data_IF_432206029896
#
_entry.id   IF_432206029896
#
_cell.length_a   1.000
_cell.length_b   1.000
_cell.length_c   1.000
_cell.angle_alpha   90.00
_cell.angle_beta   90.00
_cell.angle_gamma   90.00
#
_symmetry.space_group_name_H-M   'P 1'
#
loop_
_entity.id
_entity.type
_entity.pdbx_description
1 polymer ?
#
# COMPACT_ATOMS: atom_id res chain seq x y z
N UNK A 1 -18.95 59.59 -48.14
CA UNK A 1 -18.70 58.39 -47.93
C UNK A 1 -17.22 58.41 -46.85
N UNK A 2 -16.81 60.08 -46.35
CA UNK A 2 -16.00 59.91 -45.50
C UNK A 2 -16.90 59.98 -43.87
N UNK A 3 -17.92 60.20 -43.45
CA UNK A 3 -18.53 59.58 -42.10
C UNK A 3 -18.87 58.38 -41.60
N UNK A 4 -19.00 57.23 -42.69
CA UNK A 4 -19.53 56.02 -42.44
C UNK A 4 -18.35 55.38 -41.80
N UNK A 5 -16.76 55.49 -42.43
CA UNK A 5 -16.02 55.11 -41.97
C UNK A 5 -14.90 55.19 -40.93
N UNK A 6 -15.76 56.73 -40.43
CA UNK A 6 -14.77 57.04 -38.78
C UNK A 6 -15.69 55.99 -37.93
N UNK A 7 -17.33 55.59 -38.25
CA UNK A 7 -17.67 54.85 -37.14
C UNK A 7 -17.24 53.33 -36.80
N UNK A 8 -17.21 52.83 -38.56
CA UNK A 8 -16.77 51.52 -38.17
C UNK A 8 -15.16 51.62 -37.68
N UNK A 9 -14.55 52.46 -37.78
CA UNK A 9 -13.13 52.40 -37.64
C UNK A 9 -13.56 52.04 -35.65
N UNK A 10 -14.24 53.14 -34.88
CA UNK A 10 -14.04 53.34 -33.50
C UNK A 10 -15.12 52.17 -33.31
N UNK A 11 -15.67 50.88 -33.68
CA UNK A 11 -16.51 50.33 -33.24
C UNK A 11 -15.50 49.17 -33.78
N UNK A 12 -14.37 49.34 -34.41
CA UNK A 12 -13.58 47.88 -34.72
C UNK A 12 -12.46 47.93 -33.64
N UNK A 13 -11.93 49.23 -32.93
CA UNK A 13 -11.43 49.17 -31.82
C UNK A 13 -11.71 48.99 -30.47
N UNK A 14 -13.02 49.31 -30.52
CA UNK A 14 -13.69 48.90 -29.11
C UNK A 14 -13.97 47.65 -28.82
N UNK A 15 -14.20 46.92 -30.14
CA UNK A 15 -14.29 45.00 -30.34
C UNK A 15 -12.99 44.71 -30.11
N UNK A 16 -12.01 45.24 -30.63
CA UNK A 16 -10.64 44.55 -30.23
C UNK A 16 -10.31 44.31 -28.63
N UNK A 17 -10.84 45.70 -28.39
CA UNK A 17 -10.26 45.53 -26.53
C UNK A 17 -10.96 44.76 -26.00
N UNK A 18 -12.51 44.15 -25.90
CA UNK A 18 -13.11 42.94 -25.39
C UNK A 18 -12.57 42.28 -26.19
N UNK A 19 -12.44 41.80 -27.09
CA UNK A 19 -11.74 40.44 -27.55
C UNK A 19 -10.37 40.27 -26.82
N UNK A 20 -9.18 41.34 -27.14
CA UNK A 20 -8.21 41.46 -25.86
C UNK A 20 -8.06 41.18 -24.72
N UNK A 21 -9.26 41.80 -23.73
CA UNK A 21 -9.90 41.27 -22.36
C UNK A 21 -10.63 40.27 -21.60
N UNK A 22 -11.32 39.41 -23.18
CA UNK A 22 -11.62 38.30 -23.01
C UNK A 22 -10.55 37.22 -22.92
N UNK A 23 -9.41 37.36 -24.33
CA UNK A 23 -8.52 36.80 -23.92
C UNK A 23 -7.42 36.74 -22.87
N UNK A 24 -7.57 38.03 -22.14
CA UNK A 24 -6.46 37.91 -21.18
C UNK A 24 -7.46 37.22 -19.98
N UNK A 25 -8.89 37.12 -19.97
CA UNK A 25 -9.53 36.52 -18.38
C UNK A 25 -9.83 34.92 -18.96
N UNK A 26 -9.04 34.26 -20.43
CA UNK A 26 -9.11 32.62 -20.53
C UNK A 26 -7.64 32.59 -20.33
N UNK A 27 -7.07 33.76 -20.53
CA UNK A 27 -5.33 33.09 -20.25
C UNK A 27 -5.09 33.50 -18.52
N UNK A 28 -6.05 34.08 -17.67
CA UNK A 28 -6.26 33.98 -16.20
C UNK A 28 -7.08 33.10 -15.60
N UNK A 29 -7.55 32.26 -16.75
CA UNK A 29 -8.60 30.91 -16.35
C UNK A 29 -7.60 29.69 -15.84
N UNK A 30 -6.43 29.75 -17.57
CA UNK A 30 -5.78 28.96 -17.03
C UNK A 30 -4.83 28.80 -16.31
N UNK A 31 -4.68 30.05 -15.24
CA UNK A 31 -3.43 29.79 -14.05
C UNK A 31 -3.97 28.52 -13.49
N UNK A 32 -2.37 27.59 -13.37
CA UNK A 32 -2.57 26.09 -13.19
C UNK A 32 -3.86 26.10 -11.67
N UNK A 33 -4.63 25.37 -11.58
CA UNK A 33 -4.99 25.16 -10.18
C UNK A 33 -4.30 23.67 -9.93
N UNK A 34 -3.23 23.76 -9.12
CA UNK A 34 -2.52 22.86 -8.98
C UNK A 34 -3.34 21.60 -7.94
N UNK A 35 -2.97 20.61 -8.49
CA UNK A 35 -4.10 19.26 -8.24
C UNK A 35 -4.44 19.95 -6.16
N UNK A 36 -5.62 19.86 -5.78
CA UNK A 36 -5.98 20.07 -4.73
C UNK A 36 -5.07 18.37 -3.91
N UNK A 37 -4.14 18.25 -3.54
CA UNK A 37 -3.91 16.86 -2.79
C UNK A 37 -4.76 16.66 -2.05
N UNK A 38 -5.30 15.33 -2.56
CA UNK A 38 -6.00 14.52 -1.27
C UNK A 38 -5.71 14.27 0.07
N UNK A 39 -6.17 14.74 0.98
CA UNK A 39 -5.67 14.88 2.54
C UNK A 39 -6.77 13.19 2.78
N UNK A 40 -6.02 12.50 3.79
CA UNK A 40 -7.04 12.22 4.71
C UNK A 40 -7.43 12.55 5.77
N UNK A 41 -8.61 12.02 6.05
CA UNK A 41 -9.45 12.76 7.30
C UNK A 41 -8.31 13.48 8.54
N UNK A 42 -7.12 13.17 8.47
CA UNK A 42 -6.29 13.69 9.70
C UNK A 42 -5.13 14.34 8.94
N UNK A 43 -5.02 14.88 7.66
CA UNK A 43 -4.72 15.52 6.89
C UNK A 43 -3.05 14.72 6.24
N UNK A 44 -2.86 13.50 5.86
CA UNK A 44 -2.28 13.41 5.75
C UNK A 44 -2.11 13.12 4.46
N UNK A 45 -1.17 13.37 3.24
CA UNK A 45 -1.49 13.15 1.78
C UNK A 45 -1.47 12.33 1.13
N UNK A 46 -2.90 11.48 0.54
CA UNK A 46 -3.49 10.83 0.08
C UNK A 46 -2.43 10.58 -1.30
N UNK A 47 -1.78 9.83 -1.44
CA UNK A 47 -1.03 9.10 -2.79
C UNK A 47 -0.20 9.92 -3.99
N UNK A 48 0.75 10.67 -3.19
CA UNK A 48 1.34 11.41 -3.81
C UNK A 48 3.05 11.36 -2.68
N UNK A 49 3.44 10.25 -3.23
CA UNK A 49 4.85 10.23 -2.91
C UNK A 49 5.45 9.75 -4.09
N UNK A 50 6.54 10.42 -5.10
CA UNK A 50 6.85 10.48 -5.61
C UNK A 50 8.06 9.05 -5.41
N UNK A 51 8.66 8.27 -6.08
CA UNK A 51 9.20 7.32 -6.33
C UNK A 51 10.67 7.66 -6.82
N UNK A 52 11.98 7.68 -5.62
CA UNK A 52 12.91 8.11 -5.78
C UNK A 52 13.17 6.13 -6.50
N UNK A 53 13.70 6.28 -7.94
CA UNK A 53 13.95 5.14 -8.79
C UNK A 53 15.78 5.15 -8.55
N UNK A 54 15.85 3.99 -7.62
CA UNK A 54 16.76 3.56 -7.16
C UNK A 54 17.83 2.94 -8.32
N UNK A 55 17.23 3.10 -9.34
CA UNK A 55 17.73 1.94 -10.53
C UNK A 55 19.41 3.38 -10.94
N UNK A 56 20.62 3.30 -10.60
CA UNK A 56 21.38 4.16 -11.21
C UNK A 56 22.65 4.60 -10.59
N UNK A 57 23.47 3.19 -11.00
CA UNK A 57 25.02 3.45 -10.45
C UNK A 57 25.95 4.68 -11.24
N UNK A 58 26.23 5.20 -10.66
CA UNK A 58 27.16 5.74 -11.53
C UNK A 58 28.55 6.46 -9.94
N UNK A 59 29.12 5.77 -10.52
CA UNK A 59 30.74 6.11 -9.86
C UNK A 59 31.15 7.47 -10.05
N UNK A 60 31.10 7.85 -8.32
CA UNK A 60 31.87 9.38 -8.46
C UNK A 60 32.51 9.62 -7.00
N UNK A 61 33.69 9.24 -6.88
CA UNK A 61 34.72 9.15 -5.97
C UNK A 61 34.76 11.06 -5.23
N UNK A 62 33.84 11.14 -4.80
CA UNK A 62 33.79 12.18 -3.76
C UNK A 62 34.09 12.33 -2.56
N UNK A 63 35.50 12.39 -2.41
CA UNK A 63 36.15 12.44 -0.76
C UNK A 63 35.15 12.91 0.43
N UNK A 64 34.04 12.16 0.88
CA UNK A 64 33.46 13.20 2.09
C UNK A 64 34.14 13.59 3.12
N UNK A 65 34.28 14.99 3.69
CA UNK A 65 35.40 15.06 4.89
C UNK A 65 34.99 13.76 5.87
N UNK A 66 36.22 13.28 6.35
CA UNK A 66 35.73 12.10 7.90
C UNK A 66 35.27 13.54 8.57
N UNK A 67 34.10 12.74 9.24
CA UNK A 67 33.15 13.35 10.25
C UNK A 67 33.47 13.29 11.39
N UNK A 68 34.02 14.20 12.11
CA UNK A 68 33.98 13.50 13.61
C UNK A 68 32.70 13.14 13.91
N UNK A 69 32.92 11.94 14.93
CA UNK A 69 31.61 11.51 15.62
C UNK A 69 30.51 12.07 16.56
N UNK A 70 29.87 13.46 15.61
CA UNK A 70 28.79 14.00 15.94
C UNK A 70 27.55 13.85 15.20
N UNK A 71 26.66 12.82 15.20
CA UNK A 71 25.60 13.18 14.54
C UNK A 71 24.82 14.43 14.15
N UNK A 72 24.56 14.48 12.94
CA UNK A 72 23.82 15.51 12.42
C UNK A 72 23.08 16.44 13.17
N UNK A 73 23.33 18.20 13.49
CA UNK A 73 22.04 19.24 14.43
C UNK A 73 21.20 18.69 13.13
N UNK A 74 20.16 19.32 13.88
CA UNK A 74 18.99 19.59 13.02
C UNK A 74 18.26 20.25 11.88
N UNK A 75 19.49 21.37 12.35
CA UNK A 75 19.88 22.22 11.12
C UNK A 75 20.62 21.66 10.09
N UNK A 76 21.62 20.74 9.90
CA UNK A 76 22.04 19.87 9.38
C UNK A 76 20.90 18.64 8.52
N UNK A 77 20.30 18.69 9.60
CA UNK A 77 19.10 17.28 8.89
C UNK A 77 18.28 18.16 8.02
N UNK A 78 17.59 19.33 8.44
CA UNK A 78 17.11 20.38 7.62
C UNK A 78 17.65 20.47 6.38
N UNK A 79 19.12 20.90 6.23
CA UNK A 79 20.06 21.40 5.19
C UNK A 79 19.89 20.39 4.24
N UNK A 80 20.04 18.91 4.67
CA UNK A 80 20.29 17.72 4.00
C UNK A 80 19.07 17.27 3.30
N UNK A 81 17.76 17.65 3.69
CA UNK A 81 16.44 17.47 3.12
C UNK A 81 15.79 16.31 3.51
N UNK A 82 16.69 15.19 4.49
CA UNK A 82 16.14 14.14 5.18
C UNK A 82 16.76 13.56 6.63
N UNK A 83 15.63 13.04 7.11
CA UNK A 83 15.75 12.28 8.45
C UNK A 83 15.79 11.09 8.13
N UNK A 84 16.93 10.38 8.93
CA UNK A 84 17.09 8.85 8.87
C UNK A 84 16.66 8.43 10.17
N UNK A 85 15.45 7.59 10.02
CA UNK A 85 14.69 6.34 10.68
C UNK A 85 15.79 5.34 10.77
N UNK A 86 16.23 4.86 11.75
CA UNK A 86 16.60 3.52 12.59
C UNK A 86 15.53 2.51 13.19
N UNK A 87 15.32 1.29 12.48
CA UNK A 87 14.40 0.58 12.86
C UNK A 87 14.14 -0.60 12.87
N UNK A 88 13.32 -1.61 13.45
CA UNK A 88 13.26 -2.90 13.02
C UNK A 88 12.08 -3.64 12.36
N UNK A 89 11.95 -3.99 11.79
CA UNK A 89 10.89 -4.82 10.73
C UNK A 89 9.61 -5.54 12.06
N UNK A 90 8.46 -4.93 11.87
CA UNK A 90 7.83 -5.65 13.11
C UNK A 90 5.93 -4.45 12.34
N UNK A 91 5.45 -5.25 13.16
CA UNK A 91 3.70 -4.93 12.93
C UNK A 91 3.27 -3.16 13.66
N UNK A 92 4.30 -2.76 14.55
CA UNK A 92 4.06 -1.66 15.40
C UNK A 92 5.79 -0.64 15.11
N UNK A 93 6.38 -1.23 14.39
CA UNK A 93 7.78 -0.68 14.08
C UNK A 93 7.37 -0.14 12.92
N UNK A 94 7.84 -0.98 12.15
CA UNK A 94 8.09 -0.59 10.05
C UNK A 94 8.12 -2.05 9.30
N UNK A 95 6.84 -1.71 8.83
CA UNK A 95 6.71 -2.89 7.78
C UNK A 95 6.27 -2.32 6.38
N UNK A 96 6.68 -2.66 5.01
CA UNK A 96 5.89 -2.23 3.87
C UNK A 96 4.68 -3.01 3.67
N UNK A 97 3.74 -1.80 3.16
CA UNK A 97 2.63 -2.45 3.03
C UNK A 97 1.84 -1.74 1.62
N UNK A 98 1.50 -2.01 0.68
CA UNK A 98 1.39 -1.91 -0.63
C UNK A 98 2.61 -0.58 -1.48
N UNK A 99 3.61 -0.89 -1.21
CA UNK A 99 4.74 0.02 -1.16
C UNK A 99 4.52 1.46 -0.52
N UNK A 100 4.13 1.27 0.82
CA UNK A 100 3.93 2.34 1.61
C UNK A 100 4.50 2.00 2.84
N UNK A 101 5.13 2.66 3.43
CA UNK A 101 6.01 2.37 4.96
C UNK A 101 4.67 2.75 5.58
N UNK A 102 4.25 1.30 7.02
CA UNK A 102 3.49 1.04 8.03
C UNK A 102 4.06 0.84 8.96
N UNK A 103 3.07 0.95 10.12
CA UNK A 103 3.60 0.87 11.56
C UNK A 103 3.26 1.99 12.42
N UNK A 104 3.01 2.21 13.71
CA UNK A 104 2.84 2.68 14.18
C UNK A 104 4.30 3.85 14.66
N UNK A 105 5.44 3.29 15.04
CA UNK A 105 6.14 4.38 15.21
C UNK A 105 6.63 4.69 13.54
N UNK A 106 6.55 4.04 12.61
CA UNK A 106 6.83 4.64 11.00
C UNK A 106 5.87 5.58 11.12
N UNK A 107 4.60 5.53 11.11
CA UNK A 107 3.70 6.54 10.99
C UNK A 107 3.79 7.59 12.01
N UNK A 108 4.45 7.62 12.95
CA UNK A 108 5.00 8.82 13.94
C UNK A 108 5.80 9.62 13.42
N UNK A 109 6.60 9.01 13.14
CA UNK A 109 8.18 9.24 12.37
C UNK A 109 8.15 10.02 11.36
N UNK A 110 6.99 9.60 10.38
CA UNK A 110 6.40 10.37 8.99
C UNK A 110 6.39 11.70 9.40
N UNK A 111 5.64 11.80 10.37
CA UNK A 111 4.40 13.11 10.90
C UNK A 111 5.54 13.62 11.51
N UNK A 112 6.70 13.45 12.08
CA UNK A 112 7.72 14.36 12.73
C UNK A 112 8.49 14.95 11.63
N UNK A 113 8.61 14.15 10.85
CA UNK A 113 9.87 14.41 9.45
C UNK A 113 8.82 15.36 8.58
N UNK A 114 7.92 15.65 8.23
CA UNK A 114 6.81 16.59 7.53
C UNK A 114 6.55 17.36 8.64
N UNK A 115 6.51 17.61 9.59
CA UNK A 115 6.54 18.45 11.05
C UNK A 115 8.09 19.58 11.13
N UNK A 116 9.42 18.96 10.47
CA UNK A 116 10.11 19.57 10.50
C UNK A 116 11.14 20.13 8.91
N UNK A 117 9.90 19.07 7.83
CA UNK A 117 9.88 19.86 6.37
C UNK A 117 11.29 19.05 5.58
N UNK A 118 11.49 17.62 6.54
CA UNK A 118 11.80 16.43 5.43
C UNK A 118 11.28 15.52 5.33
N UNK A 119 12.04 14.68 3.89
CA UNK A 119 11.94 13.36 3.69
C UNK A 119 12.12 12.23 4.92
N UNK A 120 11.59 11.35 5.06
CA UNK A 120 12.04 10.61 5.82
C UNK A 120 12.19 9.04 5.21
N UNK A 121 13.95 9.04 5.34
CA UNK A 121 14.41 7.55 4.66
C UNK A 121 14.58 6.73 5.88
N UNK A 122 14.12 5.32 5.86
CA UNK A 122 13.60 3.55 6.79
C UNK A 122 15.59 3.21 6.36
N UNK A 123 16.30 2.54 7.69
CA UNK A 123 16.72 1.73 8.08
C UNK A 123 16.65 0.86 8.59
N UNK A 124 16.36 -0.07 8.04
CA UNK A 124 16.39 -1.60 9.03
C UNK A 124 17.73 -1.96 9.50
N UNK A 125 16.92 -2.20 10.70
CA UNK A 125 18.53 -3.59 11.53
C UNK A 125 17.58 -4.72 11.88
N UNK A 126 18.35 -5.31 12.45
CA UNK A 126 18.65 -6.48 12.53
C UNK A 126 17.95 -6.58 14.29
N UNK A 127 18.42 -5.85 14.92
CA UNK A 127 18.12 -5.76 16.24
C UNK A 127 18.92 -4.24 17.37
N UNK A 128 18.39 -4.34 18.36
CA UNK A 128 18.48 -2.84 19.18
C UNK A 128 19.94 -2.77 19.05
N UNK A 129 21.33 -3.42 18.90
CA UNK A 129 22.36 -3.47 18.91
C UNK A 129 23.11 -3.04 17.73
N UNK A 130 22.11 -3.23 16.91
CA UNK A 130 22.74 -2.57 15.18
C UNK A 130 22.17 -1.55 14.89
N UNK A 131 20.66 -0.94 15.92
CA UNK A 131 20.22 0.46 15.66
C UNK A 131 21.16 1.45 16.22
N UNK A 132 21.88 1.10 17.78
CA UNK A 132 22.42 1.65 18.81
C UNK A 132 24.21 1.57 17.66
N UNK A 133 24.49 0.64 17.24
CA UNK A 133 26.07 0.93 16.31
C UNK A 133 26.05 2.35 15.13
N UNK A 134 24.64 2.13 14.96
CA UNK A 134 24.65 2.78 13.60
C UNK A 134 24.42 3.73 13.64
N UNK A 135 23.39 4.14 15.08
CA UNK A 135 23.04 5.68 15.44
C UNK A 135 24.64 5.97 15.70
N UNK A 136 25.38 5.74 16.71
CA UNK A 136 26.37 6.22 17.42
C UNK A 136 27.56 6.19 16.29
N UNK A 137 27.61 6.07 15.08
CA UNK A 137 28.36 6.16 13.55
C UNK A 137 27.89 7.03 12.99
N UNK A 138 26.98 7.58 13.11
CA UNK A 138 26.06 8.69 11.72
C UNK A 138 25.49 8.14 11.01
N UNK A 139 24.88 6.69 10.83
CA UNK A 139 24.52 6.16 10.15
C UNK A 139 22.64 6.21 9.61
N UNK A 140 22.55 7.65 10.59
CA UNK A 140 21.11 7.16 11.27
C UNK A 140 21.16 8.26 12.17
N UNK A 141 19.96 8.68 11.71
CA UNK A 141 19.39 10.19 12.79
C UNK A 141 18.97 10.03 14.32
N UNK A 142 17.72 8.98 14.00
CA UNK A 142 16.97 8.97 15.26
C UNK A 142 16.56 7.26 15.15
N UNK A 143 16.80 6.63 16.58
CA UNK A 143 16.40 5.54 16.74
C UNK A 143 14.75 5.92 16.94
N UNK A 144 14.06 5.00 16.01
CA UNK A 144 12.49 5.63 16.30
C UNK A 144 11.98 3.56 16.65
N UNK A 145 12.21 3.36 17.81
CA UNK A 145 11.51 2.35 18.22
C UNK A 145 11.78 2.38 19.93
N UNK A 146 10.82 2.25 20.65
CA UNK A 146 10.55 2.31 22.53
C UNK A 146 11.75 1.67 23.04
N UNK A 147 12.70 2.14 23.22
CA UNK A 147 13.98 1.46 23.47
C UNK A 147 13.67 1.73 25.59
N UNK A 148 14.08 0.07 26.30
CA UNK A 148 13.99 0.57 27.46
C UNK A 148 15.41 1.61 28.11
N UNK A 149 15.31 2.63 28.54
CA UNK A 149 15.73 3.56 29.08
C UNK A 149 17.01 2.73 30.15
N UNK A 150 16.60 2.06 31.01
CA UNK A 150 17.48 1.38 31.62
C UNK A 150 18.15 0.67 31.71
N UNK A 151 18.07 -0.65 30.48
CA UNK A 151 18.60 -1.49 29.72
C UNK A 151 19.60 -1.40 28.81
N UNK A 152 18.71 -0.23 27.80
CA UNK A 152 19.89 -0.29 26.52
C UNK A 152 20.98 0.65 26.77
N UNK A 153 22.11 0.14 26.26
CA UNK A 153 23.81 1.23 26.53
C UNK A 153 23.94 1.57 25.18
N UNK A 154 24.63 2.95 25.60
CA UNK A 154 25.34 3.33 24.46
C UNK A 154 25.39 4.73 24.49
N UNK A 155 25.86 6.22 23.98
CA UNK A 155 26.06 7.15 23.49
C UNK A 155 24.49 7.94 23.10
N UNK A 156 23.38 7.74 23.61
CA UNK A 156 22.18 7.65 23.44
C UNK A 156 21.61 9.17 24.19
N UNK A 157 20.71 10.13 23.91
CA UNK A 157 20.03 10.81 24.56
C UNK A 157 18.00 10.53 24.06
N UNK A 158 17.54 9.82 25.35
CA UNK A 158 16.27 9.22 25.06
C UNK A 158 15.71 10.76 25.03
N UNK A 159 14.41 10.88 24.02
CA UNK A 159 13.66 12.10 23.60
C UNK A 159 12.32 11.76 22.54
N UNK A 160 11.50 11.98 22.57
CA UNK A 160 10.38 12.06 22.09
C UNK A 160 9.26 11.11 22.48
N UNK A 161 8.73 10.24 21.18
CA UNK A 161 7.81 9.12 21.76
C UNK A 161 7.93 8.25 22.60
N UNK A 162 7.14 7.85 24.38
CA UNK A 162 7.12 7.49 24.67
C UNK A 162 5.73 6.86 24.74
N UNK A 163 5.15 5.47 24.76
CA UNK A 163 3.98 4.70 24.87
C UNK A 163 3.12 5.21 25.68
N UNK A 164 3.66 4.56 26.76
CA UNK A 164 2.74 4.29 28.03
C UNK A 164 3.57 4.37 29.45
N UNK A 165 4.80 4.73 29.17
CA UNK A 165 5.32 4.61 30.71
C UNK A 165 6.69 5.47 30.49
N UNK A 166 7.37 5.94 31.59
CA UNK A 166 8.70 6.65 31.18
C UNK A 166 9.83 5.54 31.58
N UNK A 167 9.78 4.29 31.06
CA UNK A 167 10.49 3.25 30.80
C UNK A 167 11.04 3.29 29.78
N UNK A 168 10.19 3.25 28.33
CA UNK A 168 10.68 3.37 26.91
C UNK A 168 10.67 4.35 26.16
N UNK A 169 11.54 4.83 25.40
CA UNK A 169 11.41 6.10 24.53
C UNK A 169 12.53 5.70 23.42
N UNK A 170 12.09 6.52 22.23
CA UNK A 170 12.79 6.71 21.43
C UNK A 170 14.43 7.79 21.77
N UNK A 171 14.98 7.74 20.78
CA UNK A 171 16.77 7.97 21.30
C UNK A 171 17.26 9.18 20.20
N UNK A 172 18.27 9.88 20.00
CA UNK A 172 18.83 10.13 19.06
C UNK A 172 20.13 9.98 19.85
N UNK A 173 21.44 10.40 19.29
CA UNK A 173 22.60 10.85 19.65
C UNK A 173 23.06 11.60 20.62
N UNK A 174 23.81 11.15 21.96
CA UNK A 174 23.57 12.21 22.80
C UNK A 174 24.38 13.53 22.81
N UNK A 175 24.93 13.69 21.62
CA UNK A 175 25.66 15.27 21.20
C UNK A 175 24.40 16.03 20.47
N UNK A 176 22.76 15.48 20.28
CA UNK A 176 22.42 16.02 19.39
C UNK A 176 20.91 16.73 20.43
N UNK A 177 21.34 17.39 21.00
CA UNK A 177 20.42 17.51 21.60
C UNK A 177 19.27 18.88 21.08
N UNK A 178 19.46 19.83 19.84
CA UNK A 178 18.84 20.08 18.94
C UNK A 178 17.63 19.56 18.36
N UNK A 179 18.05 18.33 17.98
CA UNK A 179 16.67 17.38 17.63
C UNK A 179 15.64 16.58 18.64
N UNK A 180 16.50 16.62 19.97
CA UNK A 180 15.99 15.83 20.89
C UNK A 180 15.28 16.76 21.27
N UNK A 181 15.41 17.69 21.73
CA UNK A 181 14.46 18.99 22.32
C UNK A 181 13.17 19.03 21.54
N UNK A 182 13.15 19.23 20.31
CA UNK A 182 12.87 19.81 18.83
C UNK A 182 11.21 18.45 19.06
N UNK A 183 12.14 17.08 18.97
CA UNK A 183 10.96 15.77 18.85
C UNK A 183 10.66 15.62 20.48
N UNK A 184 10.87 16.24 21.77
CA UNK A 184 10.39 16.67 23.11
C UNK A 184 9.06 17.79 23.41
N UNK A 185 9.48 18.49 22.11
CA UNK A 185 8.52 19.77 21.80
C UNK A 185 7.26 19.36 21.26
N UNK A 186 7.03 18.11 20.25
CA UNK A 186 6.45 18.28 19.06
C UNK A 186 5.61 16.81 19.72
N UNK A 187 6.30 16.11 20.07
CA UNK A 187 5.27 14.71 20.78
C UNK A 187 4.59 15.28 21.97
N UNK A 188 3.17 14.75 22.11
CA UNK A 188 2.22 14.48 22.68
C UNK A 188 1.55 13.44 22.55
N UNK A 189 1.11 13.26 24.13
CA UNK A 189 0.49 11.60 24.42
C UNK A 189 -0.30 11.29 23.07
N UNK A 190 -1.56 12.25 23.45
CA UNK A 190 -2.53 11.94 22.58
C UNK A 190 -2.12 11.36 20.47
N UNK A 191 -0.69 11.73 20.02
CA UNK A 191 -0.60 11.56 19.01
C UNK A 191 -0.98 10.20 18.94
N UNK A 192 -0.26 9.40 20.03
CA UNK A 192 -0.26 7.59 19.61
C UNK A 192 -1.48 7.71 19.40
N UNK A 193 -2.47 8.07 19.88
CA UNK A 193 -4.08 7.40 19.62
C UNK A 193 -4.90 7.91 18.34
N UNK A 194 -4.29 9.22 18.10
CA UNK A 194 -4.58 9.51 16.93
C UNK A 194 -4.00 9.04 15.28
N UNK A 195 -2.79 8.25 15.70
CA UNK A 195 -1.99 7.74 14.94
C UNK A 195 -2.39 6.62 14.56
N UNK A 196 -2.69 5.67 15.78
CA UNK A 196 -3.35 4.51 15.21
C UNK A 196 -4.66 4.39 15.11
N UNK A 197 -5.97 5.39 15.48
CA UNK A 197 -6.83 5.81 14.45
C UNK A 197 -6.67 5.79 12.97
N UNK A 198 -5.54 6.25 12.54
CA UNK A 198 -5.24 6.76 11.47
C UNK A 198 -4.80 5.61 10.47
N UNK A 199 -3.98 4.55 11.16
CA UNK A 199 -3.41 3.73 10.74
C UNK A 199 -4.71 2.22 10.47
N UNK A 200 -5.83 2.28 11.40
CA UNK A 200 -6.60 1.32 11.36
C UNK A 200 -7.66 1.65 10.20
N UNK A 201 -7.68 3.49 10.00
CA UNK A 201 -8.26 3.99 8.82
C UNK A 201 -7.91 3.74 7.30
N UNK A 202 -6.46 3.20 7.19
CA UNK A 202 -5.93 3.44 6.35
C UNK A 202 -6.08 1.87 5.99
N UNK A 203 -5.93 0.95 7.11
CA UNK A 203 -5.88 -0.35 6.76
C UNK A 203 -7.82 -0.53 6.35
N UNK A 204 -8.34 -0.51 6.86
CA UNK A 204 -9.95 -0.97 6.06
C UNK A 204 -10.22 -0.58 4.79
N UNK A 205 -11.15 -1.42 4.08
CA UNK A 205 -11.89 -1.04 3.41
C UNK A 205 -12.28 0.31 3.12
N UNK A 206 -12.47 1.26 3.90
CA UNK A 206 -13.32 2.20 3.99
C UNK A 206 -12.10 3.25 3.34
N UNK A 207 -10.84 3.28 3.43
CA UNK A 207 -9.84 3.63 2.58
C UNK A 207 -9.67 4.04 1.47
N UNK A 208 -10.55 2.78 0.83
CA UNK A 208 -10.75 2.54 -0.51
C UNK A 208 -11.85 3.61 -0.96
N UNK A 209 -11.88 4.37 -1.90
CA UNK A 209 -12.49 5.48 -2.75
C UNK A 209 -13.30 4.16 -3.88
N UNK A 210 -14.34 4.50 -3.17
CA UNK A 210 -15.33 3.69 -4.70
C UNK A 210 -16.80 3.65 -4.70
N UNK A 211 -17.48 3.47 -5.64
CA UNK A 211 -18.87 3.26 -6.06
C UNK A 211 -19.20 1.76 -5.70
N UNK A 212 -20.10 1.27 -5.12
CA UNK A 212 -20.06 -0.68 -4.60
C UNK A 212 -21.27 -0.80 -5.52
N UNK A 213 -21.06 -1.11 -6.51
CA UNK A 213 -21.91 -2.18 -7.43
C UNK A 213 -22.42 -3.73 -7.17
N UNK A 214 -23.46 -3.60 -7.75
CA UNK A 214 -23.98 -4.93 -7.49
C UNK A 214 -22.92 -6.10 -7.99
N UNK A 215 -22.70 -7.38 -6.91
CA UNK A 215 -22.44 -8.19 -7.76
C UNK A 215 -22.31 -9.34 -8.50
N UNK A 216 -24.09 -8.89 -8.82
CA UNK A 216 -24.48 -9.51 -10.03
C UNK A 216 -25.42 -8.47 -10.95
N UNK A 217 -25.26 -8.05 -11.82
CA UNK A 217 -25.92 -6.95 -13.45
C UNK A 217 -26.80 -7.85 -13.52
N UNK A 218 -27.37 -8.84 -13.68
CA UNK A 218 -28.36 -9.68 -13.99
C UNK A 218 -28.16 -11.00 -13.33
N UNK A 219 -28.18 -11.68 -12.29
CA UNK A 219 -27.93 -12.87 -11.82
C UNK A 219 -28.93 -13.90 -12.32
N UNK A 220 -30.61 -13.49 -12.89
CA UNK A 220 -31.35 -14.70 -13.44
C UNK A 220 -30.72 -15.36 -15.11
N UNK A 221 -29.75 -14.19 -15.33
CA UNK A 221 -29.13 -14.13 -16.92
C UNK A 221 -28.18 -14.27 -17.00
N UNK A 222 -27.27 -14.91 -15.54
CA UNK A 222 -25.99 -15.16 -15.39
C UNK A 222 -24.92 -13.88 -16.03
N UNK A 223 -25.41 -12.59 -15.97
CA UNK A 223 -24.54 -11.36 -16.49
C UNK A 223 -24.00 -10.66 -14.97
N UNK A 224 -22.99 -10.96 -15.30
CA UNK A 224 -22.26 -10.64 -14.06
C UNK A 224 -22.07 -9.03 -13.64
N UNK A 225 -21.12 -8.15 -14.61
CA UNK A 225 -21.01 -6.95 -14.64
C UNK A 225 -21.28 -6.30 -16.20
N UNK A 226 -21.21 -5.18 -16.51
CA UNK A 226 -21.01 -4.42 -17.56
C UNK A 226 -19.53 -4.79 -18.39
N UNK A 227 -18.55 -5.23 -17.60
CA UNK A 227 -17.16 -5.44 -18.11
C UNK A 227 -16.86 -7.27 -18.50
N UNK A 228 -18.27 -8.40 -18.41
CA UNK A 228 -18.50 -9.40 -18.71
C UNK A 228 -17.09 -9.97 -20.10
N UNK A 229 -17.94 -9.44 -20.88
CA UNK A 229 -17.11 -9.28 -22.08
C UNK A 229 -15.46 -9.09 -22.64
N UNK A 230 -14.85 -7.59 -21.64
CA UNK A 230 -13.74 -7.63 -21.20
C UNK A 230 -12.84 -9.15 -20.48
N UNK A 231 -13.65 -9.40 -19.13
CA UNK A 231 -13.21 -10.28 -18.57
C UNK A 231 -12.84 -11.80 -19.78
N UNK A 232 -13.67 -11.88 -20.04
CA UNK A 232 -13.75 -13.57 -21.17
C UNK A 232 -12.57 -12.96 -22.66
N UNK A 233 -12.46 -11.72 -22.50
CA UNK A 233 -11.23 -11.99 -23.77
C UNK A 233 -9.81 -11.57 -23.15
N UNK A 234 -9.71 -11.47 -22.13
CA UNK A 234 -8.46 -11.35 -21.48
C UNK A 234 -8.06 -12.50 -20.67
N UNK A 235 -8.80 -13.60 -20.75
CA UNK A 235 -9.35 -14.79 -19.89
C UNK A 235 -7.99 -15.57 -20.33
N UNK A 236 -7.69 -16.03 -21.33
CA UNK A 236 -6.21 -16.68 -21.99
C UNK A 236 -5.36 -15.95 -21.78
N UNK A 237 -5.09 -14.56 -21.46
CA UNK A 237 -3.98 -13.74 -21.45
C UNK A 237 -3.97 -14.29 -20.05
N UNK A 238 -4.62 -13.79 -18.89
CA UNK A 238 -4.63 -14.15 -17.60
C UNK A 238 -4.13 -15.48 -17.20
N UNK A 239 -4.08 -16.70 -18.25
CA UNK A 239 -4.59 -18.17 -17.61
C UNK A 239 -5.40 -18.48 -16.50
N UNK A 240 -6.75 -17.86 -16.85
CA UNK A 240 -7.27 -18.35 -16.03
C UNK A 240 -8.92 -18.37 -16.19
N UNK A 241 -9.79 -18.75 -15.23
CA UNK A 241 -11.10 -18.53 -15.80
C UNK A 241 -11.75 -17.35 -15.74
N UNK A 242 -12.43 -16.79 -16.63
CA UNK A 242 -12.88 -15.53 -16.71
C UNK A 242 -14.27 -14.86 -15.38
N UNK A 243 -14.60 -15.79 -15.27
CA UNK A 243 -15.35 -15.37 -13.50
C UNK A 243 -14.59 -15.14 -12.66
N UNK A 244 -13.28 -16.02 -12.64
CA UNK A 244 -12.08 -15.59 -11.41
C UNK A 244 -11.99 -14.43 -11.32
N UNK A 245 -11.25 -13.67 -13.07
CA UNK A 245 -11.16 -12.79 -13.15
C UNK A 245 -12.02 -11.57 -12.77
N UNK A 246 -13.53 -11.70 -12.86
CA UNK A 246 -14.52 -11.26 -12.75
C UNK A 246 -15.16 -10.61 -10.95
N UNK A 247 -14.54 -11.78 -10.58
CA UNK A 247 -14.61 -12.09 -8.82
C UNK A 247 -13.38 -11.88 -8.20
N UNK A 248 -12.19 -11.74 -8.79
CA UNK A 248 -11.11 -10.68 -8.05
C UNK A 248 -11.34 -9.41 -8.16
N UNK A 249 -11.93 -8.67 -9.62
CA UNK A 249 -12.74 -7.24 -9.94
C UNK A 249 -13.26 -6.88 -8.98
N UNK A 250 -13.99 -7.64 -8.40
CA UNK A 250 -15.39 -7.38 -7.53
C UNK A 250 -14.75 -7.12 -6.19
N UNK A 251 -13.37 -7.78 -5.70
CA UNK A 251 -13.02 -7.74 -4.64
C UNK A 251 -12.24 -6.63 -4.30
N UNK A 252 -11.42 -6.08 -5.74
CA UNK A 252 -10.14 -4.93 -5.82
C UNK A 252 -11.55 -3.71 -5.31
N UNK A 253 -12.26 -3.43 -6.91
CA UNK A 253 -12.95 -2.19 -7.12
C UNK A 253 -14.74 -2.36 -6.55
N UNK A 254 -15.46 -3.44 -6.65
CA UNK A 254 -16.73 -3.25 -6.82
C UNK A 254 -17.23 -3.37 -8.02
N UNK A 255 -16.17 -3.56 -9.24
CA UNK A 255 -16.41 -3.32 -10.23
C UNK A 255 -16.88 -1.31 -10.66
N UNK A 256 -16.29 -0.54 -9.91
CA UNK A 256 -15.84 0.71 -10.05
C UNK A 256 -14.73 0.81 -10.63
N UNK A 257 -14.58 1.36 -12.32
CA UNK A 257 -13.43 1.56 -12.62
C UNK A 257 -12.78 3.27 -12.37
N UNK A 258 -13.54 3.95 -11.64
CA UNK A 258 -12.94 5.10 -10.77
C UNK A 258 -12.18 4.79 -9.20
N UNK A 259 -12.23 3.53 -9.03
CA UNK A 259 -11.69 3.38 -7.95
C UNK A 259 -10.17 3.82 -7.51
N UNK A 260 -10.15 4.01 -6.01
CA UNK A 260 -8.69 4.61 -5.90
C UNK A 260 -8.67 4.30 -4.42
N UNK A 261 -7.34 3.82 -3.97
CA UNK A 261 -7.00 3.40 -2.56
C UNK A 261 -6.06 4.60 -2.32
N UNK A 262 -5.97 4.37 -0.73
CA UNK A 262 -5.03 5.66 -0.02
C UNK A 262 -3.84 4.95 -0.92
N UNK A 263 -3.06 4.34 -0.75
CA UNK A 263 -2.05 3.47 -1.63
C UNK A 263 -1.44 4.09 -2.86
N UNK A 264 -2.65 4.68 -3.71
CA UNK A 264 -2.65 5.10 -5.07
C UNK A 264 -3.16 3.89 -5.91
N UNK A 265 -3.56 2.48 -5.32
CA UNK A 265 -4.02 1.29 -6.37
C UNK A 265 -5.54 2.18 -7.20
N UNK A 266 -5.72 2.08 -8.25
CA UNK A 266 -6.54 2.71 -9.58
C UNK A 266 -7.16 1.35 -10.36
N UNK A 267 -8.10 1.82 -10.28
CA UNK A 267 -9.10 1.38 -11.43
C UNK A 267 -9.66 0.40 -11.34
N UNK A 268 -10.55 -0.57 -11.87
CA UNK A 268 -10.78 -1.92 -11.86
C UNK A 268 -10.05 -3.12 -10.91
N UNK A 269 -8.98 -3.06 -11.56
CA UNK A 269 -8.24 -4.52 -10.48
C UNK A 269 -7.19 -3.49 -9.86
N UNK A 270 -7.78 -2.28 -9.52
CA UNK A 270 -6.55 -1.58 -8.09
C UNK A 270 -4.90 -1.76 -8.72
N UNK A 271 -4.59 -1.31 -10.08
CA UNK A 271 -3.11 -1.40 -9.90
C UNK A 271 -3.03 -0.57 -9.89
N UNK A 272 -1.61 -1.11 -8.77
CA UNK A 272 -0.27 0.50 -8.47
C UNK A 272 0.08 0.95 -9.15
N UNK A 273 0.69 2.16 -9.20
CA UNK A 273 1.32 3.06 -10.14
C UNK A 273 3.00 2.55 -10.70
N UNK A 274 3.64 2.00 -9.68
CA UNK A 274 4.56 0.98 -9.97
C UNK A 274 4.77 -0.36 -11.26
N UNK A 275 3.17 -1.17 -10.58
CA UNK A 275 2.97 -1.91 -11.00
C UNK A 275 2.50 -1.45 -12.69
N UNK A 276 1.66 -0.56 -12.99
CA UNK A 276 1.19 -0.10 -14.27
C UNK A 276 2.66 0.46 -14.98
N UNK A 277 3.33 0.92 -14.35
CA UNK A 277 4.73 1.73 -15.37
C UNK A 277 5.18 0.36 -15.53
N UNK A 278 5.65 -0.76 -14.48
CA UNK A 278 5.97 -2.19 -15.09
C UNK A 278 5.62 -2.77 -16.33
N UNK A 279 4.18 -2.86 -16.35
CA UNK A 279 2.86 -3.16 -17.39
C UNK A 279 3.07 -2.31 -18.28
N UNK A 280 3.87 -1.40 -18.76
CA UNK A 280 3.38 -0.34 -19.51
C UNK A 280 2.38 0.30 -19.59
N UNK A 281 1.41 0.49 -18.56
CA UNK A 281 0.15 1.17 -18.64
C UNK A 281 0.73 2.30 -18.14
N UNK A 282 0.11 3.73 -19.21
CA UNK A 282 0.26 4.83 -18.72
C UNK A 282 -1.36 5.38 -17.67
N UNK A 283 -0.81 5.90 -16.59
CA UNK A 283 -1.51 6.51 -15.87
C UNK A 283 -2.84 7.59 -16.24
N UNK A 284 -2.51 8.13 -17.56
CA UNK A 284 -4.06 8.46 -18.11
C UNK A 284 -5.12 7.64 -18.23
N UNK A 285 -4.68 5.99 -18.71
CA UNK A 285 -5.20 5.04 -19.24
C UNK A 285 -5.18 3.96 -18.09
N UNK A 286 -5.13 4.42 -16.83
CA UNK A 286 -5.39 3.60 -15.63
C UNK A 286 -6.67 3.47 -15.01
N UNK A 287 -7.50 4.01 -15.65
CA UNK A 287 -9.26 4.24 -15.22
C UNK A 287 -9.59 3.53 -16.55
N UNK A 288 -9.34 3.58 -17.84
CA UNK A 288 -9.99 2.64 -18.28
C UNK A 288 -9.87 1.30 -18.62
N UNK A 289 -11.38 0.67 -18.35
CA UNK A 289 -12.05 -0.59 -18.05
C UNK A 289 -11.02 -1.41 -19.31
N UNK A 290 -10.79 -1.42 -20.43
CA UNK A 290 -9.82 -2.43 -21.03
C UNK A 290 -8.66 -2.72 -21.09
N UNK A 291 -7.76 -1.35 -20.49
CA UNK A 291 -6.47 -0.96 -20.64
C UNK A 291 -6.16 -1.80 -18.96
N UNK A 292 -7.20 -1.18 -18.05
CA UNK A 292 -7.14 -1.69 -16.92
C UNK A 292 -6.88 -2.99 -16.41
N UNK A 293 -8.19 -3.47 -17.26
CA UNK A 293 -8.17 -5.73 -16.83
C UNK A 293 -7.14 -6.26 -18.11
N UNK A 294 -6.52 -5.38 -19.27
CA UNK A 294 -6.14 -6.20 -20.29
C UNK A 294 -4.44 -6.09 -19.18
N UNK A 295 -3.89 -5.15 -18.27
CA UNK A 295 -2.54 -5.15 -17.93
C UNK A 295 -3.00 -5.95 -16.57
N UNK A 296 -3.98 -5.93 -15.95
CA UNK A 296 -4.25 -7.05 -14.57
C UNK A 296 -4.07 -8.82 -14.99
N UNK A 297 -4.10 -9.10 -16.31
CA UNK A 297 -4.45 -10.11 -16.92
C UNK A 297 -3.20 -10.40 -17.56
N UNK A 298 -2.18 -9.42 -17.92
CA UNK A 298 -0.86 -9.90 -17.91
C UNK A 298 -0.08 -10.30 -16.77
N UNK A 299 -0.21 -8.94 -15.84
CA UNK A 299 0.64 -9.35 -14.04
C UNK A 299 -0.25 -10.88 -13.56
N UNK A 300 -1.31 -11.36 -14.50
CA UNK A 300 -1.99 -12.51 -13.45
C UNK A 300 -0.64 -13.82 -14.12
N UNK A 301 -0.76 -13.32 -15.33
CA UNK A 301 0.19 -14.48 -16.19
C UNK A 301 1.54 -14.13 -15.73
N UNK A 302 2.03 -13.10 -14.92
CA UNK A 302 4.01 -12.86 -14.68
C UNK A 302 3.55 -13.40 -13.86
N UNK A 303 2.80 -13.25 -12.55
CA UNK A 303 2.85 -13.82 -11.22
C UNK A 303 2.47 -15.59 -10.98
N UNK A 304 1.88 -16.06 -11.85
CA UNK A 304 1.71 -17.14 -12.32
C UNK A 304 2.92 -17.88 -12.57
N UNK A 305 3.82 -17.32 -13.64
CA UNK A 305 4.79 -17.66 -14.22
C UNK A 305 6.27 -17.66 -13.41
N UNK A 306 6.06 -16.63 -12.05
CA UNK A 306 7.11 -16.58 -11.17
C UNK A 306 7.23 -18.10 -10.02
N UNK A 307 6.10 -18.54 -10.38
CA UNK A 307 5.53 -19.74 -9.41
C UNK A 307 5.77 -20.90 -10.23
N UNK A 308 6.42 -20.62 -11.65
CA UNK A 308 6.46 -22.48 -12.54
C UNK A 308 6.76 -23.59 -11.70
N UNK A 309 7.57 -23.37 -10.51
CA UNK A 309 8.14 -24.31 -10.07
C UNK A 309 6.31 -25.51 -9.00
N UNK A 310 5.56 -24.70 -9.46
CA UNK A 310 4.67 -24.96 -8.51
C UNK A 310 3.90 -25.61 -9.72
N UNK A 311 3.78 -27.21 -10.16
CA UNK A 311 3.40 -28.14 -11.27
C UNK A 311 1.73 -28.17 -11.02
N UNK A 312 0.91 -27.86 -10.32
CA UNK A 312 -0.26 -27.88 -10.48
C UNK A 312 -1.51 -26.51 -10.41
N UNK A 313 -1.52 -26.19 -11.86
CA UNK A 313 -1.81 -24.96 -12.14
C UNK A 313 -2.83 -24.44 -11.13
N UNK A 314 -3.69 -25.07 -10.36
CA UNK A 314 -4.86 -24.60 -10.00
C UNK A 314 -4.30 -24.12 -8.18
N UNK A 315 -3.11 -25.01 -8.17
CA UNK A 315 -2.72 -24.22 -6.63
C UNK A 315 -1.49 -23.50 -7.22
N UNK A 316 -0.88 -22.82 -8.37
CA UNK A 316 -0.19 -22.03 -8.89
C UNK A 316 -1.40 -20.29 -9.33
N UNK A 317 -2.27 -20.75 -9.12
CA UNK A 317 -3.53 -19.43 -9.49
C UNK A 317 -3.58 -19.20 -8.23
N UNK A 318 -3.75 -19.78 -7.08
CA UNK A 318 -3.57 -19.24 -5.51
C UNK A 318 -2.91 -18.44 -4.98
N UNK A 319 -1.35 -19.30 -5.50
CA UNK A 319 -0.01 -17.90 -5.17
C UNK A 319 -0.69 -17.19 -5.65
N UNK A 320 -0.64 -17.18 -7.12
CA UNK A 320 -0.59 -15.95 -8.20
C UNK A 320 -1.62 -14.63 -7.52
N UNK A 321 -2.65 -15.06 -7.21
CA UNK A 321 -3.53 -14.38 -6.20
C UNK A 321 -3.28 -13.91 -4.30
N UNK A 322 -2.63 -14.41 -4.31
CA UNK A 322 -1.89 -14.08 -2.94
C UNK A 322 -0.76 -13.63 -3.14
N UNK A 323 -0.15 -13.20 -4.18
CA UNK A 323 0.90 -12.51 -4.60
C UNK A 323 0.58 -11.25 -5.21
N UNK A 324 -0.90 -11.42 -5.51
CA UNK A 324 -1.39 -10.13 -6.28
C UNK A 324 -1.71 -9.45 -5.11
N UNK A 325 -1.85 -9.54 -3.58
CA UNK A 325 -2.74 -8.92 -3.20
C UNK A 325 -1.49 -8.51 -2.12
N UNK A 326 -0.47 -9.68 -1.38
CA UNK A 326 0.06 -9.67 -0.59
C UNK A 326 1.94 -9.69 -1.16
N UNK A 327 2.41 -9.39 -2.19
CA UNK A 327 3.74 -9.56 -2.94
C UNK A 327 4.01 -10.92 -2.93
N UNK A 328 4.48 -11.05 -3.90
CA UNK A 328 5.51 -12.25 -4.51
C UNK A 328 6.08 -12.49 -3.00
N UNK A 329 7.12 -11.97 -2.57
CA UNK A 329 8.22 -12.21 -1.73
C UNK A 329 7.74 -12.73 -0.41
N UNK A 330 6.78 -12.06 0.36
CA UNK A 330 5.93 -12.74 1.63
C UNK A 330 5.56 -14.28 0.95
N UNK A 331 4.84 -14.35 -0.29
CA UNK A 331 4.71 -15.73 -0.29
C UNK A 331 6.14 -16.89 -0.61
N UNK A 332 6.81 -16.38 -0.98
CA UNK A 332 8.13 -17.17 -0.95
C UNK A 332 8.51 -17.42 0.55
N UNK A 333 9.01 -16.26 1.40
CA UNK A 333 8.85 -16.37 2.50
C UNK A 333 8.14 -17.97 3.53
N UNK A 334 6.97 -17.45 2.97
CA UNK A 334 6.00 -18.29 3.57
C UNK A 334 6.48 -19.69 2.97
N UNK A 335 6.58 -19.96 1.51
CA UNK A 335 6.94 -21.20 1.42
C UNK A 335 8.23 -21.73 1.59
N UNK A 336 9.29 -20.83 1.89
CA UNK A 336 10.87 -20.87 2.94
C UNK A 336 10.76 -21.72 4.22
N UNK A 337 9.61 -20.93 4.94
CA UNK A 337 9.02 -21.23 6.20
C UNK A 337 8.77 -23.03 6.10
N UNK A 338 7.62 -23.07 5.08
CA UNK A 338 6.90 -24.52 4.81
C UNK A 338 8.13 -25.45 4.41
N UNK A 339 9.48 -25.43 3.63
CA UNK A 339 10.03 -26.31 3.31
C UNK A 339 11.31 -26.38 4.62
N UNK A 340 11.36 -25.23 5.26
CA UNK A 340 11.88 -25.66 6.81
C UNK A 340 11.74 -26.51 7.75
N UNK A 341 10.07 -26.43 7.62
CA UNK A 341 9.35 -27.28 8.64
C UNK A 341 9.09 -28.51 7.91
N UNK A 342 9.61 -28.93 6.94
CA UNK A 342 9.50 -30.18 6.11
C UNK A 342 8.56 -29.91 5.80
N UNK A 343 7.24 -29.32 5.62
CA UNK A 343 5.60 -29.02 4.46
C UNK A 343 5.96 -28.79 3.24
N UNK A 344 5.18 -29.26 2.60
CA UNK A 344 4.91 -29.05 1.13
C UNK A 344 4.77 -28.04 0.64
N UNK A 345 6.21 -27.19 -0.04
CA UNK A 345 5.34 -25.92 -0.40
C UNK A 345 5.04 -25.32 -1.67
N UNK A 346 4.29 -26.20 -2.34
CA UNK A 346 3.93 -26.30 -3.02
C UNK A 346 2.16 -26.51 -2.99
N UNK A 347 1.74 -26.67 -1.96
CA UNK A 347 0.04 -27.00 -1.55
C UNK A 347 -0.56 -25.62 -1.23
N UNK A 348 -1.72 -24.90 -1.22
CA UNK A 348 -1.77 -23.76 -0.85
C UNK A 348 -2.44 -23.77 0.68
N UNK A 349 -2.85 -24.59 1.01
CA UNK A 349 -3.73 -25.46 2.43
C UNK A 349 -2.72 -25.10 3.64
N UNK A 350 -1.05 -25.69 2.82
CA UNK A 350 0.29 -25.71 3.45
C UNK A 350 0.29 -24.13 3.74
N UNK A 351 0.67 -23.89 2.62
CA UNK A 351 1.02 -22.41 2.83
C UNK A 351 0.35 -20.88 3.05
N UNK A 352 -1.14 -20.93 3.20
CA UNK A 352 -2.26 -20.02 3.52
C UNK A 352 -1.40 -20.38 5.48
N UNK A 353 -1.51 -21.09 5.60
CA UNK A 353 -1.03 -21.30 6.90
C UNK A 353 0.25 -20.61 7.12
N UNK A 354 1.21 -20.24 6.64
CA UNK A 354 2.48 -20.00 6.76
C UNK A 354 2.40 -18.14 6.58
N UNK A 355 1.50 -18.31 5.25
CA UNK A 355 1.27 -16.40 5.35
C UNK A 355 0.54 -15.82 7.06
N UNK A 356 -0.45 -16.87 7.66
CA UNK A 356 -0.92 -16.17 8.90
C UNK A 356 0.02 -16.41 9.62
N UNK A 357 1.26 -16.73 9.76
CA UNK A 357 2.43 -17.38 11.07
C UNK A 357 3.68 -16.30 10.72
N UNK A 358 3.20 -15.46 9.41
CA UNK A 358 4.21 -14.42 9.02
C UNK A 358 3.70 -12.86 10.01
N UNK A 359 2.66 -13.26 10.34
CA UNK A 359 1.97 -12.00 11.30
C UNK A 359 2.77 -12.08 12.35
N UNK A 360 3.46 -13.24 12.96
CA UNK A 360 4.02 -13.67 14.66
C UNK A 360 5.21 -13.71 14.72
N UNK A 361 6.35 -13.18 15.34
CA UNK A 361 7.59 -12.68 15.93
C UNK A 361 8.85 -13.84 15.07
N UNK A 362 7.86 -15.02 16.11
CA UNK A 362 8.76 -16.52 15.83
C UNK A 362 8.73 -16.85 14.18
N UNK A 363 8.07 -16.23 13.54
CA UNK A 363 7.92 -16.25 12.48
C UNK A 363 8.96 -15.53 10.76
N UNK A 364 8.36 -14.34 11.36
CA UNK A 364 8.82 -13.70 10.49
C UNK A 364 10.54 -12.84 10.69
N UNK A 365 10.78 -13.32 12.22
CA UNK A 365 12.07 -12.99 12.27
C UNK A 365 13.08 -14.43 12.05
N UNK A 366 12.54 -15.16 11.28
CA UNK A 366 13.39 -16.78 10.93
C UNK A 366 14.53 -16.57 9.60
N UNK A 367 15.64 -16.83 10.24
CA UNK A 367 16.65 -16.48 9.32
C UNK A 367 16.42 -16.59 7.35
N UNK A 368 15.40 -17.50 7.40
CA UNK A 368 14.98 -17.84 6.34
C UNK A 368 13.94 -16.71 5.50
N UNK A 369 13.46 -16.11 6.35
CA UNK A 369 12.66 -15.24 5.84
C UNK A 369 13.44 -13.57 5.10
N UNK A 370 13.19 -13.16 4.47
CA UNK A 370 14.28 -12.36 3.64
C UNK A 370 12.92 -10.82 4.38
N UNK A 371 11.74 -10.45 3.77
CA UNK A 371 10.96 -9.63 3.73
C UNK A 371 9.87 -9.54 5.21
N UNK A 372 10.39 -9.82 5.92
CA UNK A 372 9.72 -10.21 7.95
C UNK A 372 8.08 -10.25 7.34
N UNK A 373 7.95 -9.14 8.17
CA UNK A 373 5.89 -9.04 8.33
C UNK A 373 5.04 -8.71 7.51
N UNK A 374 4.61 -9.99 8.00
CA UNK A 374 3.15 -9.54 6.66
C UNK A 374 1.40 -10.37 7.42
N UNK A 375 0.64 -8.75 6.91
CA UNK A 375 -0.65 -8.95 7.32
C UNK A 375 -1.14 -10.26 7.08
N UNK A 376 -0.62 -11.26 6.91
CA UNK A 376 -1.00 -12.42 6.29
C UNK A 376 -2.67 -13.06 6.31
N UNK A 377 -3.33 -12.75 7.65
CA UNK A 377 -4.32 -12.70 7.37
C UNK A 377 -5.05 -11.54 6.45
N UNK A 378 -5.20 -10.52 6.04
CA UNK A 378 -6.04 -9.80 4.52
C UNK A 378 -5.33 -10.65 3.60
N UNK A 379 -4.14 -11.10 3.10
CA UNK A 379 -4.44 -12.00 1.81
C UNK A 379 -5.14 -13.29 2.01
N UNK A 380 -4.80 -13.95 2.83
CA UNK A 380 -5.71 -15.01 2.95
C UNK A 380 -7.34 -15.07 2.42
N UNK A 381 -7.61 -13.52 3.34
CA UNK A 381 -9.12 -13.46 3.12
C UNK A 381 -9.33 -12.80 1.77
N UNK A 382 -8.57 -12.29 1.26
CA UNK A 382 -8.64 -12.38 0.27
C UNK A 382 -8.91 -12.84 -0.97
N UNK A 383 -7.51 -14.05 -1.19
CA UNK A 383 -8.29 -15.30 -1.77
C UNK A 383 -9.19 -16.26 -1.23
N UNK A 384 -9.78 -16.16 -0.39
CA UNK A 384 -10.80 -17.04 0.32
C UNK A 384 -12.49 -16.36 0.08
N UNK A 385 -12.41 -15.15 -0.27
CA UNK A 385 -13.42 -14.29 -0.64
C UNK A 385 -12.89 -14.54 -2.55
N UNK A 386 -12.35 -14.32 -2.98
CA UNK A 386 -12.72 -14.37 -4.21
C UNK A 386 -12.90 -15.96 -4.75
N UNK A 387 -12.44 -17.36 -3.98
CA UNK A 387 -12.75 -18.06 -3.93
C UNK A 387 -14.47 -18.62 -3.96
N UNK A 388 -14.80 -18.22 -2.94
CA UNK A 388 -16.24 -18.15 -2.81
C UNK A 388 -17.13 -17.27 -3.94
N UNK A 389 -16.72 -16.17 -4.13
CA UNK A 389 -17.13 -15.28 -5.28
C UNK A 389 -17.00 -16.21 -6.58
N UNK A 390 -16.04 -16.74 -7.12
CA UNK A 390 -15.93 -17.62 -8.07
C UNK A 390 -16.87 -18.99 -7.64
N UNK A 391 -17.15 -19.17 -7.03
CA UNK A 391 -17.77 -20.45 -6.93
C UNK A 391 -19.54 -19.93 -7.04
N UNK A 392 -20.14 -18.53 -6.89
CA UNK A 392 -21.57 -18.32 -6.86
C UNK A 392 -21.65 -17.97 -8.23
N UNK A 393 -20.23 -17.37 -8.98
CA UNK A 393 -20.40 -16.65 -10.64
C UNK A 393 -20.65 -18.21 -11.14
N UNK A 394 -19.91 -19.54 -11.04
CA UNK A 394 -19.86 -20.51 -11.40
C UNK A 394 -21.15 -21.32 -11.51
N UNK A 395 -22.43 -20.88 -10.89
CA UNK A 395 -23.32 -22.08 -10.48
C UNK A 395 -22.87 -22.73 -9.14
N UNK A 396 -22.18 -22.67 -8.47
CA UNK A 396 -22.14 -23.44 -7.75
C UNK A 396 -21.42 -24.81 -8.31
N UNK A 397 -21.60 -24.94 -8.86
CA UNK A 397 -20.61 -26.30 -9.65
C UNK A 397 -19.21 -26.81 -9.51
N UNK A 398 -18.12 -25.15 -9.70
CA UNK A 398 -17.15 -25.17 -10.02
C UNK A 398 -15.87 -25.59 -8.95
N UNK A 399 -16.38 -25.85 -7.81
CA UNK A 399 -15.59 -25.80 -6.87
C UNK A 399 -15.38 -27.45 -6.05
N UNK A 400 -16.17 -28.20 -6.65
CA UNK A 400 -16.45 -29.83 -5.98
C UNK A 400 -15.65 -30.61 -6.35
N UNK A 401 -15.42 -30.43 -7.95
CA UNK A 401 -14.63 -31.58 -9.14
C UNK A 401 -13.14 -31.44 -9.41
N UNK A 402 -13.08 -30.31 -9.03
CA UNK A 402 -11.14 -29.99 -9.47
C UNK A 402 -10.45 -30.40 -8.12
N UNK A 403 -10.94 -30.50 -7.26
CA UNK A 403 -10.11 -30.50 -6.08
C UNK A 403 -10.28 -32.21 -4.99
N UNK A 404 -10.99 -33.25 -6.06
CA UNK A 404 -10.96 -34.48 -5.49
C UNK A 404 -9.66 -35.45 -5.81
N UNK A 405 -8.79 -35.04 -5.89
CA UNK A 405 -7.25 -35.65 -6.18
C UNK A 405 -6.48 -35.65 -5.08
N UNK A 406 -6.76 -36.40 -4.18
CA UNK A 406 -5.67 -37.31 -3.07
C UNK A 406 -6.32 -36.75 -1.68
N UNK A 407 -6.86 -38.04 -0.80
CA UNK A 407 -7.01 -38.18 0.33
C UNK A 407 -6.37 -37.66 1.71
N UNK A 408 -7.35 -36.89 2.42
CA UNK A 408 -7.03 -37.26 3.96
C UNK A 408 -7.94 -36.94 4.37
N UNK A 409 -8.73 -37.92 5.30
CA UNK A 409 -9.08 -38.17 6.33
C UNK A 409 -10.72 -36.82 6.54
N UNK A 410 -11.61 -37.82 6.81
CA UNK A 410 -13.31 -36.83 7.24
C UNK A 410 -12.86 -36.37 9.13
N UNK A 411 -12.93 -35.13 9.36
CA UNK A 411 -13.26 -34.61 10.88
C UNK A 411 -14.53 -33.81 10.54
N UNK A 412 -15.39 -34.70 10.85
CA UNK A 412 -16.54 -34.12 11.12
C UNK A 412 -17.02 -33.28 11.53
N UNK A 413 -16.74 -31.78 11.52
CA UNK A 413 -17.15 -30.85 12.14
C UNK A 413 -19.01 -30.43 12.23
N UNK A 414 -19.75 -30.87 13.04
CA UNK A 414 -20.93 -30.49 12.79
C UNK A 414 -21.20 -29.60 13.74
N UNK A 415 -21.09 -28.05 12.59
CA UNK A 415 -21.82 -26.85 13.17
C UNK A 415 -23.42 -26.72 12.69
N UNK A 416 -24.33 -26.54 13.25
CA UNK A 416 -25.83 -26.31 13.17
C UNK A 416 -25.43 -24.50 12.35
N UNK A 417 -26.51 -24.74 11.36
CA UNK A 417 -26.95 -22.87 11.20
C UNK A 417 -27.19 -22.07 11.98
N UNK A 418 -26.79 -21.37 12.10
CA UNK A 418 -27.02 -20.47 12.57
C UNK A 418 -28.31 -19.48 12.08
N UNK A 419 -29.92 -19.56 12.40
CA UNK A 419 -30.66 -18.98 11.67
C UNK A 419 -30.71 -17.20 11.74
N UNK A 420 -30.14 -16.48 11.53
CA UNK A 420 -30.08 -15.08 11.56
C UNK A 420 -31.11 -14.13 11.37
N UNK A 421 -32.21 -13.88 11.57
CA UNK A 421 -33.03 -12.80 10.93
C UNK A 421 -33.22 -12.04 11.60
N UNK A 422 -32.08 -10.77 10.80
CA UNK A 422 -32.83 -9.12 11.11
C UNK A 422 -33.14 -8.81 9.99
N UNK A 423 -34.63 -7.82 10.94
CA UNK A 423 -35.40 -7.25 10.54
C UNK A 423 -34.41 -5.91 10.58
N UNK A 424 -34.38 -5.80 8.62
CA UNK A 424 -34.18 -3.98 8.68
C UNK A 424 -35.61 -3.09 8.94
N UNK A 425 -35.46 -2.25 9.69
CA UNK A 425 -36.79 -1.35 10.13
C UNK A 425 -36.10 -0.35 9.42
N UNK A 426 -36.70 0.34 8.21
CA UNK A 426 -36.34 1.46 7.49
C UNK A 426 -37.08 2.50 8.57
N UNK A 427 -35.65 3.42 9.25
CA UNK A 427 -36.14 4.62 9.82
C UNK A 427 -35.68 5.62 9.25
N UNK A 428 -36.25 6.21 8.18
CA UNK A 428 -35.98 7.92 7.85
C UNK A 428 -37.21 7.99 6.96
N UNK A 429 -38.03 8.85 7.47
CA UNK A 429 -39.02 9.82 6.73
C UNK A 429 -38.10 11.28 7.10
N UNK A 430 -38.28 11.95 6.20
CA UNK A 430 -38.38 13.20 6.08
C UNK A 430 -37.16 13.37 5.17
#
# INVERSE_FOLDING_TARGET
MCKIFRTFAAEMKNKGYLYALYALFLLAACADKKPQQELTPWGTPVGEMEYADNSGGADGDEKKPASTNKGLSLEDIQANGELIMLTVNGPTTYYDYHSHGMGLQYLLCEKFAQQIGVSLRVEECKDTAEMVSKLEKGEGDVIAVPLPRKQTRGNLLFCGVTPDSTRTQWAVQSGNKSLADTLNGWFKPKLIAQVKQEESWLLSSASVRRHVYSPFLNRSKGVISRYDHLFQRYSGTARMDWRLMAAQCYQESCFDPNAKSWAGACGLMQIMPGTAAHLGLPMSMIHEPEANIAAAARYMAELQGHFADVGDPSQRMLFALASYNGGYFHIRDAMSLARKHGQNPHNWGVIRDYILRLSQPAYYTDPVVKYGYMRGTETVNYVDRIRARWGEYSGGSGFHESFRGSGMGSGSFHGAPVKSKRHYQNKYHI
#
